data_IF_005139642116
#
_entry.id   IF_005139642116
#
_cell.length_a   1.000
_cell.length_b   1.000
_cell.length_c   1.000
_cell.angle_alpha   90.00
_cell.angle_beta   90.00
_cell.angle_gamma   90.00
#
_symmetry.space_group_name_H-M   'P 1'
#
loop_
_entity.id
_entity.type
_entity.pdbx_description
1 polymer ?
#
# COMPACT_ATOMS: atom_id res chain seq x y z
N UNK A 1 18.55 -17.77 23.79
CA UNK A 1 17.99 -16.72 24.90
C UNK A 1 17.15 -16.20 24.25
N UNK A 2 15.83 -15.53 24.41
CA UNK A 2 15.07 -14.84 24.03
C UNK A 2 15.35 -13.29 23.87
N UNK A 3 15.62 -12.45 23.35
CA UNK A 3 15.77 -11.05 23.51
C UNK A 3 14.94 -10.27 24.21
N UNK A 4 15.29 -9.18 24.82
CA UNK A 4 14.34 -8.36 25.73
C UNK A 4 15.01 -7.34 25.71
N UNK A 5 14.10 -6.61 25.78
CA UNK A 5 14.52 -5.16 25.84
C UNK A 5 15.14 -4.43 27.22
N UNK A 6 16.26 -3.42 26.84
CA UNK A 6 16.67 -3.25 29.04
C UNK A 6 16.11 -1.19 28.35
N UNK A 7 15.82 -1.35 29.50
CA UNK A 7 15.47 0.11 29.71
C UNK A 7 15.60 1.42 28.90
N UNK A 8 17.07 1.61 28.54
CA UNK A 8 17.68 2.93 28.39
C UNK A 8 17.04 2.89 26.41
N UNK A 9 17.08 1.53 26.08
CA UNK A 9 16.70 1.19 24.91
C UNK A 9 15.00 1.70 24.45
N UNK A 10 14.34 1.52 25.48
CA UNK A 10 12.94 1.86 25.49
C UNK A 10 13.21 3.88 25.64
N UNK A 11 14.05 4.09 26.60
CA UNK A 11 13.68 5.57 26.59
C UNK A 11 14.12 6.51 25.04
N UNK A 12 15.44 5.30 24.52
CA UNK A 12 15.86 5.80 23.17
C UNK A 12 15.01 5.93 22.43
N UNK A 13 13.89 4.22 22.03
CA UNK A 13 12.97 4.34 21.72
C UNK A 13 11.52 5.49 21.28
N UNK A 14 11.21 6.11 23.27
CA UNK A 14 10.37 6.64 23.37
C UNK A 14 10.91 8.41 22.73
N UNK A 15 12.11 8.49 22.68
CA UNK A 15 12.76 9.72 22.47
C UNK A 15 12.58 10.07 20.56
N UNK A 16 13.04 8.83 19.92
CA UNK A 16 12.78 8.80 18.21
C UNK A 16 11.28 9.21 17.27
N UNK A 17 10.40 8.56 18.70
CA UNK A 17 8.86 8.11 18.54
C UNK A 17 8.51 9.89 18.80
N UNK A 18 9.13 10.67 19.24
CA UNK A 18 8.71 12.48 18.93
C UNK A 18 9.10 13.23 18.16
N UNK A 19 10.01 12.37 17.02
CA UNK A 19 10.14 13.12 15.75
C UNK A 19 9.17 12.23 14.71
N UNK A 20 8.68 13.45 13.68
CA UNK A 20 7.57 12.87 12.60
C UNK A 20 8.69 12.30 11.70
N UNK A 21 7.48 11.06 10.61
CA UNK A 21 8.38 10.25 9.84
C UNK A 21 8.30 11.16 8.29
N UNK A 22 9.26 10.90 7.36
CA UNK A 22 9.41 11.78 6.07
C UNK A 22 8.26 10.98 5.05
N UNK A 23 7.20 11.36 4.00
CA UNK A 23 6.91 10.99 3.00
C UNK A 23 7.95 10.65 2.05
N UNK A 24 7.81 9.71 1.12
CA UNK A 24 8.65 9.37 -0.01
C UNK A 24 7.68 8.82 -1.22
N UNK A 25 7.66 9.92 -2.41
CA UNK A 25 7.02 9.31 -3.77
C UNK A 25 7.56 8.46 -4.46
N UNK A 26 6.81 7.66 -5.00
CA UNK A 26 7.15 6.75 -5.99
C UNK A 26 8.47 7.33 -7.21
N UNK A 27 7.59 8.42 -7.67
CA UNK A 27 9.11 8.94 -8.29
C UNK A 27 10.39 9.63 -7.79
N UNK A 28 10.26 9.88 -6.39
CA UNK A 28 11.65 10.04 -5.78
C UNK A 28 12.43 8.70 -5.79
N UNK A 29 11.56 7.63 -5.03
CA UNK A 29 12.55 6.36 -5.00
C UNK A 29 13.04 5.91 -6.73
N UNK A 30 12.18 6.02 -7.68
CA UNK A 30 13.01 5.54 -9.14
C UNK A 30 13.96 6.86 -9.63
N UNK A 31 13.59 8.18 -9.29
CA UNK A 31 14.71 9.43 -9.80
C UNK A 31 16.39 8.85 -8.87
N UNK A 32 15.93 8.21 -7.56
CA UNK A 32 17.48 8.17 -6.92
C UNK A 32 18.15 6.66 -7.39
N UNK A 33 17.52 5.73 -7.83
CA UNK A 33 17.51 4.49 -7.89
C UNK A 33 18.08 4.05 -9.65
N UNK A 34 17.87 4.81 -10.35
CA UNK A 34 17.53 4.52 -12.12
C UNK A 34 19.60 4.34 -12.22
N UNK A 35 20.52 5.22 -11.65
CA UNK A 35 21.83 4.65 -11.71
C UNK A 35 23.03 4.58 -9.69
N UNK A 36 22.24 3.58 -9.77
CA UNK A 36 22.94 3.28 -8.60
C UNK A 36 24.47 3.09 -8.19
N UNK A 37 25.44 4.07 -7.60
CA UNK A 37 26.60 3.94 -7.60
C UNK A 37 26.87 3.88 -6.05
N UNK A 38 28.25 3.62 -6.14
CA UNK A 38 28.35 3.82 -3.93
C UNK A 38 27.90 5.10 -3.56
N UNK A 39 28.51 6.04 -3.85
CA UNK A 39 27.98 7.19 -3.22
C UNK A 39 26.53 7.25 -3.54
N UNK A 40 25.84 7.18 -4.23
CA UNK A 40 24.29 7.03 -4.23
C UNK A 40 23.83 6.47 -3.28
N UNK A 41 24.03 4.71 -3.33
CA UNK A 41 24.10 3.84 -2.18
C UNK A 41 24.44 3.98 -0.92
N UNK A 42 25.38 4.80 -0.79
CA UNK A 42 25.80 5.06 0.52
C UNK A 42 24.82 6.48 1.44
N UNK A 43 24.34 7.46 0.58
CA UNK A 43 23.16 8.43 0.59
C UNK A 43 21.72 8.02 0.95
N UNK A 44 21.29 6.60 0.30
CA UNK A 44 20.29 5.68 1.24
C UNK A 44 20.44 5.18 1.76
N UNK A 45 21.59 4.60 2.60
CA UNK A 45 21.81 3.93 3.48
C UNK A 45 21.81 4.97 4.33
N UNK A 46 22.27 6.23 4.24
CA UNK A 46 22.27 7.42 5.60
C UNK A 46 21.28 7.73 5.83
N UNK A 47 19.85 8.17 4.56
CA UNK A 47 18.49 8.40 4.29
C UNK A 47 18.06 7.38 5.93
N UNK A 48 17.79 6.28 5.29
CA UNK A 48 17.35 4.82 6.09
C UNK A 48 18.18 4.47 7.40
N UNK A 49 19.48 5.15 7.51
CA UNK A 49 19.78 4.85 8.83
C UNK A 49 18.77 5.64 10.17
N UNK A 50 18.65 6.99 9.28
CA UNK A 50 17.66 7.85 10.35
C UNK A 50 16.19 7.93 10.26
N UNK A 51 15.76 7.30 8.87
CA UNK A 51 14.55 7.41 8.90
C UNK A 51 13.78 6.20 9.32
N UNK A 52 14.69 4.85 9.20
CA UNK A 52 14.03 3.49 9.44
C UNK A 52 13.42 3.70 11.29
N UNK A 53 14.75 4.31 12.20
CA UNK A 53 14.92 3.85 13.69
C UNK A 53 13.10 5.14 14.33
N UNK A 54 12.81 6.27 13.50
CA UNK A 54 11.65 7.20 13.69
C UNK A 54 10.71 6.01 13.47
N UNK A 55 10.47 5.45 12.31
CA UNK A 55 9.27 4.34 11.79
C UNK A 55 9.25 3.54 12.99
N UNK A 56 10.13 2.81 12.77
CA UNK A 56 9.95 1.57 14.06
C UNK A 56 9.89 2.04 15.49
N UNK A 57 10.11 2.84 15.75
CA UNK A 57 10.02 3.57 17.15
C UNK A 57 8.37 3.74 17.26
N UNK A 58 7.70 4.54 16.35
CA UNK A 58 6.15 4.78 16.24
C UNK A 58 5.65 3.39 16.37
N UNK A 59 6.24 2.15 15.86
CA UNK A 59 5.76 0.95 16.09
C UNK A 59 5.50 0.56 17.23
N UNK A 60 6.95 0.87 17.63
CA UNK A 60 6.91 0.10 19.23
C UNK A 60 6.08 1.02 20.62
N UNK A 61 6.04 2.61 20.02
CA UNK A 61 5.04 3.20 20.87
C UNK A 61 3.43 2.72 21.14
N UNK A 62 3.39 2.37 19.31
CA UNK A 62 1.87 2.31 19.38
C UNK A 62 1.22 1.25 19.65
N UNK A 63 2.05 0.23 19.57
CA UNK A 63 1.79 -1.25 20.06
C UNK A 63 1.64 -1.31 21.99
N UNK A 64 2.21 -0.47 22.57
CA UNK A 64 2.64 -0.26 24.05
C UNK A 64 1.30 0.57 24.34
N UNK A 65 0.77 0.84 23.32
CA UNK A 65 -0.50 2.55 23.63
C UNK A 65 -1.42 1.72 23.52
N UNK A 66 -1.84 0.24 23.26
CA UNK A 66 -3.02 -0.74 22.73
C UNK A 66 -3.92 -0.55 23.95
N UNK A 67 -5.10 -0.16 23.50
CA UNK A 67 -6.07 -0.23 25.03
C UNK A 67 -6.26 -1.36 25.20
N UNK A 68 -7.26 -1.71 26.03
CA UNK A 68 -8.28 -2.85 26.64
C UNK A 68 -7.18 -4.08 26.90
N UNK A 69 -5.93 -4.06 26.88
CA UNK A 69 -5.27 -5.02 27.37
C UNK A 69 -4.79 -5.74 26.04
N UNK A 70 -4.65 -5.20 25.31
CA UNK A 70 -4.51 -5.94 23.79
C UNK A 70 -3.23 -6.03 23.20
N UNK A 71 -2.54 -4.47 24.08
CA UNK A 71 -0.66 -5.23 24.00
C UNK A 71 -0.10 -5.92 25.26
N UNK A 72 -1.09 -6.11 26.21
CA UNK A 72 -0.91 -7.75 27.10
C UNK A 72 -0.68 -8.63 26.09
N UNK A 73 -1.23 -9.16 25.02
CA UNK A 73 -1.26 -10.56 24.50
C UNK A 73 0.00 -11.04 23.60
N UNK A 74 0.80 -12.23 24.62
CA UNK A 74 1.70 -12.48 23.78
C UNK A 74 1.91 -12.66 22.44
N UNK A 75 1.38 -12.75 21.62
CA UNK A 75 1.68 -12.65 20.24
C UNK A 75 1.68 -10.98 19.88
N UNK A 76 0.88 -10.10 20.65
CA UNK A 76 1.33 -8.64 20.32
C UNK A 76 2.93 -8.08 20.89
N UNK A 77 2.87 -8.65 22.00
CA UNK A 77 4.52 -7.98 22.44
C UNK A 77 5.40 -8.71 21.54
N UNK A 78 5.18 -9.95 21.30
CA UNK A 78 6.55 -10.68 19.93
C UNK A 78 6.62 -9.79 18.77
N UNK A 79 5.59 -9.19 18.58
CA UNK A 79 5.41 -8.58 17.62
C UNK A 79 6.43 -6.89 17.76
N UNK A 80 6.09 -6.53 19.29
CA UNK A 80 6.71 -5.27 19.79
C UNK A 80 7.81 -5.33 19.82
N UNK A 81 8.45 -6.89 20.35
CA UNK A 81 10.10 -7.03 20.71
C UNK A 81 10.41 -7.39 19.29
N UNK A 82 9.91 -7.53 18.40
CA UNK A 82 10.73 -7.69 16.64
C UNK A 82 10.65 -6.24 16.42
N UNK A 83 9.84 -5.17 16.74
CA UNK A 83 10.41 -3.76 16.38
C UNK A 83 11.40 -3.33 17.12
N UNK A 84 11.53 -3.84 18.30
CA UNK A 84 12.18 -2.91 18.85
C UNK A 84 13.64 -3.55 19.19
N UNK A 85 13.58 -4.65 18.50
CA UNK A 85 15.11 -5.18 18.19
C UNK A 85 15.74 -4.73 17.04
N UNK A 86 14.84 -4.81 15.73
CA UNK A 86 15.34 -4.39 14.37
C UNK A 86 15.81 -2.60 14.80
N UNK A 87 15.15 -1.98 15.40
CA UNK A 87 15.53 -0.58 16.10
C UNK A 87 16.73 -0.38 16.30
N UNK A 88 17.40 -1.47 17.80
CA UNK A 88 18.40 -1.31 18.42
C UNK A 88 19.59 -1.87 17.39
N UNK A 89 19.37 -3.09 16.66
CA UNK A 89 20.34 -3.42 15.09
C UNK A 89 20.45 -2.06 14.04
N UNK A 90 19.84 -1.39 14.04
CA UNK A 90 20.10 -0.38 12.96
C UNK A 90 20.74 0.70 13.58
N UNK A 91 20.32 1.06 15.13
CA UNK A 91 21.00 2.40 15.66
C UNK A 91 22.57 1.72 16.00
N UNK A 92 22.63 1.19 16.26
CA UNK A 92 23.83 0.35 16.63
C UNK A 92 24.93 0.26 16.09
N UNK A 93 24.28 0.06 14.72
CA UNK A 93 25.72 -0.05 13.14
C UNK A 93 26.61 0.78 13.18
N UNK A 94 27.95 0.33 13.36
CA UNK A 94 28.95 1.30 13.31
C UNK A 94 29.03 1.98 12.03
N UNK A 95 28.75 3.52 11.97
CA UNK A 95 29.02 4.58 10.96
C UNK A 95 30.51 4.52 10.49
N UNK A 96 30.68 4.64 8.99
CA UNK A 96 32.07 4.66 8.23
C UNK A 96 32.58 6.05 8.67
N UNK A 97 33.74 5.68 9.08
CA UNK A 97 34.95 6.93 9.44
C UNK A 97 35.32 8.13 8.53
N UNK A 98 34.65 8.62 7.93
CA UNK A 98 35.01 9.51 6.95
C UNK A 98 35.79 10.32 6.50
N UNK A 99 36.94 10.62 5.61
CA UNK A 99 37.97 12.12 5.95
C UNK A 99 37.01 13.09 5.30
N UNK A 100 37.37 14.45 5.51
CA UNK A 100 36.53 15.33 5.04
C UNK A 100 36.44 15.64 3.65
N UNK A 101 37.30 15.19 2.72
CA UNK A 101 37.27 15.17 1.32
C UNK A 101 35.87 14.61 0.93
N UNK A 102 36.08 13.21 1.02
CA UNK A 102 34.88 12.40 1.04
C UNK A 102 33.83 12.74 1.42
N UNK A 103 33.87 13.49 3.08
CA UNK A 103 32.04 13.53 3.00
C UNK A 103 31.66 14.95 1.97
N UNK A 104 33.08 15.91 1.67
CA UNK A 104 32.61 17.12 0.81
C UNK A 104 32.05 16.54 -0.52
N UNK A 105 32.35 15.62 -0.89
CA UNK A 105 32.44 15.05 -2.22
C UNK A 105 30.88 14.59 -2.13
N UNK A 106 30.79 13.73 -1.19
CA UNK A 106 29.22 13.16 -1.17
C UNK A 106 28.24 14.41 -1.30
N UNK A 107 28.54 15.67 -0.34
CA UNK A 107 27.57 16.36 -0.57
C UNK A 107 27.42 17.71 -1.85
N UNK A 108 28.78 17.37 -2.70
CA UNK A 108 28.27 18.34 -3.91
C UNK A 108 27.22 17.35 -5.07
N UNK A 109 26.73 18.38 -5.53
CA UNK A 109 25.50 17.84 -6.54
C UNK A 109 26.38 17.66 -7.80
N UNK A 110 26.11 16.12 -8.40
CA UNK A 110 26.85 16.11 -9.98
C UNK A 110 26.80 17.18 -10.67
N UNK A 111 28.24 17.31 -11.72
CA UNK A 111 27.71 18.18 -12.19
C UNK A 111 27.18 18.36 -13.27
N UNK A 112 26.36 17.18 -13.60
CA UNK A 112 25.49 16.87 -14.76
C UNK A 112 24.11 17.46 -14.27
N UNK A 113 24.19 17.33 -13.36
CA UNK A 113 22.61 18.34 -12.46
C UNK A 113 23.05 19.42 -12.26
N UNK A 114 23.85 20.41 -12.92
CA UNK A 114 23.99 21.98 -13.09
C UNK A 114 24.15 22.00 -14.23
N UNK A 115 24.08 21.85 -15.11
CA UNK A 115 24.07 21.84 -16.83
C UNK A 115 22.75 21.66 -17.40
N UNK A 116 21.89 20.68 -16.88
CA UNK A 116 20.44 21.08 -17.45
C UNK A 116 19.22 20.03 -16.89
N UNK A 117 18.33 20.35 -16.56
CA UNK A 117 17.23 19.64 -16.39
C UNK A 117 16.99 19.01 -14.93
N UNK A 118 17.07 19.77 -14.11
CA UNK A 118 16.56 18.93 -12.41
C UNK A 118 15.26 19.77 -12.33
N UNK A 119 14.02 19.33 -13.62
CA UNK A 119 13.01 19.56 -12.66
C UNK A 119 12.63 19.41 -11.63
N UNK A 120 12.61 20.54 -10.31
CA UNK A 120 12.11 20.04 -9.27
C UNK A 120 11.26 19.48 -8.13
N UNK A 121 12.18 18.50 -7.82
CA UNK A 121 11.18 17.65 -7.11
C UNK A 121 9.73 17.90 -6.46
N UNK A 122 9.28 17.18 -7.41
CA UNK A 122 7.59 17.47 -7.13
C UNK A 122 7.33 16.87 -5.70
N UNK A 123 6.37 18.18 -4.39
CA UNK A 123 5.94 17.34 -3.49
C UNK A 123 5.46 16.36 -2.92
N UNK A 124 5.32 15.53 -2.50
CA UNK A 124 4.77 14.07 -2.62
C UNK A 124 3.55 14.96 -2.09
N UNK A 125 2.20 14.65 -2.94
CA UNK A 125 0.84 15.54 -3.36
C UNK A 125 0.46 14.12 -2.18
N UNK A 126 -0.85 14.78 -1.39
CA UNK A 126 -1.33 13.85 -0.03
C UNK A 126 -2.59 13.11 -0.90
N UNK A 127 -2.47 11.54 -0.63
CA UNK A 127 -3.44 10.77 -0.81
C UNK A 127 -5.13 11.28 -0.61
N UNK A 128 -5.90 11.50 -1.62
CA UNK A 128 -7.48 12.00 -1.34
C UNK A 128 -8.41 10.92 -0.82
N UNK A 129 -7.96 9.46 -0.66
CA UNK A 129 -8.44 8.52 -0.28
C UNK A 129 -8.56 8.31 0.86
N UNK A 130 -7.40 9.16 2.08
CA UNK A 130 -7.67 8.97 3.29
C UNK A 130 -8.04 10.19 3.95
N UNK A 131 -9.12 9.72 4.80
CA UNK A 131 -9.79 11.22 5.89
C UNK A 131 -9.05 11.84 6.93
N UNK A 132 -8.63 12.54 7.09
CA UNK A 132 -7.78 13.64 7.74
C UNK A 132 -8.58 12.97 9.30
N UNK A 133 -7.28 12.91 10.05
CA UNK A 133 -7.95 11.70 11.26
C UNK A 133 -7.81 12.63 12.19
N UNK A 134 -8.90 13.16 12.83
CA UNK A 134 -9.11 14.35 13.86
C UNK A 134 -8.36 14.35 15.43
N UNK A 135 -7.50 12.92 15.68
CA UNK A 135 -6.89 12.83 16.62
C UNK A 135 -5.35 12.88 16.84
N UNK A 136 -5.27 13.17 15.42
CA UNK A 136 -3.38 14.32 15.67
C UNK A 136 -2.10 13.49 15.80
N UNK A 137 -2.56 12.22 15.94
CA UNK A 137 -1.64 10.99 15.87
C UNK A 137 -1.26 10.31 14.99
N UNK A 138 -1.73 10.07 13.81
CA UNK A 138 -2.03 9.54 13.10
C UNK A 138 -1.29 10.13 11.37
N UNK A 139 -1.51 11.43 11.17
CA UNK A 139 -0.73 11.84 9.61
C UNK A 139 0.12 13.15 10.69
N UNK A 140 1.40 13.05 10.62
CA UNK A 140 2.05 14.43 10.36
C UNK A 140 2.11 14.51 9.15
N UNK A 141 1.17 15.48 8.48
CA UNK A 141 1.11 16.09 7.57
C UNK A 141 2.41 17.08 7.38
N UNK A 142 3.05 16.60 6.17
CA UNK A 142 4.17 17.33 5.41
C UNK A 142 4.01 18.61 5.32
N UNK A 143 3.28 19.53 5.82
CA UNK A 143 2.64 20.29 5.46
C UNK A 143 2.83 21.69 6.67
N UNK A 144 3.15 21.64 7.59
CA UNK A 144 4.02 22.48 8.70
C UNK A 144 5.11 22.26 9.70
N UNK A 145 6.10 22.32 8.84
CA UNK A 145 7.44 22.73 8.81
C UNK A 145 8.08 23.30 7.52
N UNK A 146 7.88 24.69 7.47
CA UNK A 146 8.01 25.75 6.72
C UNK A 146 9.61 26.14 6.88
N UNK A 147 10.77 25.03 5.90
CA UNK A 147 11.86 25.35 6.21
C UNK A 147 12.95 24.00 6.29
N UNK A 148 12.53 22.87 7.11
CA UNK A 148 13.42 22.12 7.65
C UNK A 148 13.45 20.62 6.82
N UNK A 149 11.56 20.49 6.69
CA UNK A 149 11.70 19.09 5.99
C UNK A 149 12.28 19.35 4.50
N UNK A 150 11.84 20.54 4.20
CA UNK A 150 12.32 21.26 2.69
C UNK A 150 14.24 20.60 2.36
N UNK A 151 14.36 20.86 3.51
CA UNK A 151 16.48 21.11 3.74
C UNK A 151 16.67 19.09 3.76
N UNK A 152 15.87 18.52 4.82
CA UNK A 152 16.41 17.20 4.74
C UNK A 152 16.17 16.36 3.34
N UNK A 153 15.03 16.39 2.66
CA UNK A 153 14.63 15.80 1.63
C UNK A 153 15.64 16.20 0.42
N UNK A 154 16.09 17.70 0.28
CA UNK A 154 17.14 17.69 -0.59
C UNK A 154 18.30 17.42 -0.09
N UNK A 155 18.91 16.90 1.31
CA UNK A 155 19.92 16.42 1.57
C UNK A 155 20.15 14.94 1.20
N UNK A 156 19.14 13.97 1.03
CA UNK A 156 19.33 12.72 1.00
C UNK A 156 18.94 12.24 -0.66
N UNK A 157 18.13 13.19 -1.39
CA UNK A 157 17.91 12.90 -2.98
C UNK A 157 18.58 13.96 -3.92
N UNK A 158 19.86 14.48 -3.55
CA UNK A 158 20.47 15.20 -4.09
C UNK A 158 22.09 13.81 -5.36
N UNK A 159 21.89 14.22 -6.23
CA UNK A 159 23.00 13.23 -7.57
C UNK A 159 24.24 13.63 -6.88
N UNK A 160 24.98 12.44 -6.49
CA UNK A 160 26.07 12.71 -6.17
C UNK A 160 27.76 12.65 -6.97
N UNK A 161 28.35 13.51 -6.92
CA UNK A 161 29.83 13.61 -7.94
C UNK A 161 30.30 12.13 -8.13
N UNK A 162 29.87 11.32 -8.91
CA UNK A 162 30.57 10.09 -8.77
C UNK A 162 31.73 10.06 -9.91
N UNK A 163 32.75 11.20 -9.99
CA UNK A 163 33.72 11.08 -11.18
C UNK A 163 35.02 10.31 -10.69
N UNK A 164 34.66 9.51 -9.95
CA UNK A 164 36.06 8.88 -9.61
C UNK A 164 35.98 8.02 -8.74
N UNK A 165 36.57 7.21 -8.25
CA UNK A 165 36.36 6.15 -7.39
C UNK A 165 35.90 6.34 -5.72
N UNK A 166 35.13 5.26 -5.08
CA UNK A 166 34.69 5.50 -3.95
C UNK A 166 35.79 4.56 -3.15
N UNK A 167 35.53 5.47 -1.99
CA UNK A 167 36.55 4.37 -0.28
C UNK A 167 35.85 3.05 -0.37
N UNK A 168 36.82 2.47 -0.10
CA UNK A 168 36.37 0.65 0.24
C UNK A 168 35.03 0.72 1.53
N UNK A 169 35.45 1.76 2.43
CA UNK A 169 34.49 1.47 3.51
C UNK A 169 33.48 1.78 3.05
N UNK A 170 32.94 2.90 2.49
CA UNK A 170 31.37 3.17 1.59
C UNK A 170 31.04 1.84 1.57
N UNK A 171 31.72 1.03 0.50
CA UNK A 171 31.17 -0.47 -0.51
C UNK A 171 30.74 -0.93 0.91
N UNK A 172 32.04 -1.28 1.90
CA UNK A 172 31.75 -2.21 2.86
C UNK A 172 30.67 -1.71 3.64
N UNK A 173 30.24 -0.59 3.95
CA UNK A 173 28.95 0.10 4.75
C UNK A 173 27.68 -0.25 4.12
N UNK A 174 27.76 -0.24 2.77
CA UNK A 174 26.74 -0.55 2.35
C UNK A 174 26.14 -1.58 2.48
N UNK A 175 27.20 -2.66 2.19
CA UNK A 175 26.95 -4.05 2.37
C UNK A 175 26.12 -4.42 3.76
N UNK A 176 26.63 -4.30 4.86
CA UNK A 176 26.68 -4.54 5.95
C UNK A 176 25.04 -4.02 6.64
N UNK A 177 25.09 -2.61 5.67
CA UNK A 177 23.61 -2.12 6.09
C UNK A 177 22.65 -2.66 5.00
N UNK A 178 22.57 -3.19 4.23
CA UNK A 178 21.87 -4.16 3.29
C UNK A 178 21.38 -5.68 3.79
N UNK A 179 22.76 -6.17 4.40
CA UNK A 179 22.41 -7.54 4.92
C UNK A 179 21.48 -7.30 6.52
N UNK A 180 22.44 -6.30 7.35
CA UNK A 180 21.19 -5.69 8.76
C UNK A 180 19.48 -5.59 7.97
N UNK A 181 19.53 -4.68 6.66
CA UNK A 181 18.09 -4.86 6.37
C UNK A 181 17.61 -5.90 6.35
N UNK A 182 18.10 -6.99 5.20
CA UNK A 182 17.36 -8.32 5.03
C UNK A 182 17.21 -9.06 6.20
N UNK A 183 18.52 -8.70 7.40
CA UNK A 183 17.37 -9.39 8.19
C UNK A 183 16.44 -9.10 9.02
N UNK A 184 15.76 -7.43 9.13
CA UNK A 184 14.98 -6.97 9.84
C UNK A 184 13.68 -7.45 8.83
N UNK A 185 14.30 -7.67 7.54
CA UNK A 185 12.77 -7.93 6.50
C UNK A 185 12.38 -9.28 7.32
N UNK A 186 13.02 -10.21 6.48
CA UNK A 186 12.57 -11.79 7.33
C UNK A 186 12.32 -12.05 9.19
N UNK A 187 12.54 -10.90 9.91
CA UNK A 187 12.18 -11.26 10.92
C UNK A 187 10.41 -10.66 11.19
N UNK A 188 10.62 -9.57 9.88
CA UNK A 188 9.22 -9.00 10.13
C UNK A 188 8.40 -9.70 8.96
N UNK A 189 8.81 -10.65 8.27
CA UNK A 189 7.68 -11.44 7.15
C UNK A 189 6.77 -12.08 7.92
N UNK A 190 6.99 -12.65 9.38
CA UNK A 190 5.09 -13.13 10.33
C UNK A 190 4.81 -12.26 10.87
N UNK A 191 5.33 -10.66 10.90
CA UNK A 191 4.40 -9.50 11.08
C UNK A 191 2.74 -10.20 11.56
N UNK A 192 2.69 -9.70 9.86
CA UNK A 192 0.67 -10.21 9.65
C UNK A 192 -0.21 -11.20 10.52
N UNK A 193 0.63 -12.14 10.13
CA UNK A 193 0.32 -13.41 10.79
C UNK A 193 -0.09 -13.14 12.55
N UNK A 194 1.18 -13.15 12.96
CA UNK A 194 1.59 -12.69 14.62
C UNK A 194 0.56 -11.67 15.43
N UNK A 195 0.41 -10.50 14.52
CA UNK A 195 -0.53 -9.35 14.92
C UNK A 195 -1.88 -9.78 14.65
N UNK A 196 -2.57 -10.60 13.62
CA UNK A 196 -3.78 -11.68 13.55
C UNK A 196 -3.72 -12.72 14.75
N UNK A 197 -2.93 -13.48 15.44
CA UNK A 197 -3.18 -14.01 16.42
C UNK A 197 -3.51 -13.13 17.78
N UNK A 198 -2.46 -12.25 18.09
CA UNK A 198 -2.65 -11.29 19.02
C UNK A 198 -3.93 -10.96 19.26
N UNK A 199 -4.35 -10.42 18.03
CA UNK A 199 -6.26 -10.22 18.30
C UNK A 199 -7.00 -11.41 18.16
N UNK A 200 -6.47 -12.43 18.14
CA UNK A 200 -7.63 -13.73 18.14
C UNK A 200 -7.25 -14.23 19.75
N UNK A 201 -6.27 -13.73 20.32
CA UNK A 201 -6.17 -13.67 22.22
C UNK A 201 -6.86 -13.11 22.44
N UNK A 202 -7.16 -11.87 22.02
CA UNK A 202 -7.45 -10.85 22.88
C UNK A 202 -9.28 -10.86 22.47
N UNK A 203 -9.60 -11.78 21.72
CA UNK A 203 -11.53 -11.77 21.38
C UNK A 203 -11.50 -12.53 22.57
N UNK A 204 -10.85 -13.83 22.52
CA UNK A 204 -10.86 -15.20 23.41
C UNK A 204 -10.98 -14.79 24.84
N UNK A 205 -9.81 -14.41 24.98
CA UNK A 205 -9.93 -13.55 26.80
C UNK A 205 -11.08 -12.66 27.07
N UNK A 206 -11.85 -12.10 25.97
CA UNK A 206 -12.65 -10.66 26.46
C UNK A 206 -14.23 -11.39 25.70
N UNK A 207 -14.07 -12.42 25.59
CA UNK A 207 -15.08 -13.08 25.09
C UNK A 207 -16.05 -12.27 23.49
N UNK A 208 -15.35 -11.32 22.94
CA UNK A 208 -16.28 -10.35 21.87
C UNK A 208 -15.94 -11.10 21.08
N UNK A 209 -17.11 -10.83 19.76
CA UNK A 209 -17.39 -11.26 18.55
C UNK A 209 -16.71 -9.97 17.74
N UNK A 210 -16.75 -9.09 17.96
CA UNK A 210 -16.15 -8.01 16.83
C UNK A 210 -15.25 -7.22 17.83
N UNK A 211 -13.87 -6.76 17.08
CA UNK A 211 -13.42 -5.72 17.58
C UNK A 211 -13.75 -4.00 17.27
N UNK A 212 -13.44 -3.30 18.10
CA UNK A 212 -13.91 -1.83 18.32
C UNK A 212 -13.15 -1.04 17.10
N UNK A 213 -14.16 -0.37 16.52
CA UNK A 213 -13.19 1.01 15.97
C UNK A 213 -12.20 1.33 16.40
N UNK A 214 -11.55 1.58 17.49
CA UNK A 214 -10.40 2.11 17.99
C UNK A 214 -9.18 0.79 17.41
N UNK A 215 -9.21 -0.70 18.00
CA UNK A 215 -8.28 -1.23 17.36
C UNK A 215 -8.74 -1.73 16.00
N UNK A 216 -9.58 -1.24 14.73
CA UNK A 216 -9.80 -1.16 13.43
C UNK A 216 -8.85 0.00 12.89
N UNK A 217 -8.89 1.10 13.28
CA UNK A 217 -8.04 2.60 12.94
C UNK A 217 -6.49 1.92 13.28
N UNK A 218 -6.29 1.78 14.72
CA UNK A 218 -4.96 1.08 15.04
C UNK A 218 -4.36 0.06 13.70
N UNK A 219 -5.04 -0.91 13.23
CA UNK A 219 -4.68 -2.16 12.49
C UNK A 219 -4.18 -1.33 10.83
N UNK A 220 -5.40 -0.22 11.00
CA UNK A 220 -5.23 0.56 9.16
C UNK A 220 -3.62 1.10 9.44
N UNK A 221 -3.33 1.76 10.41
CA UNK A 221 -2.28 3.17 10.67
C UNK A 221 -1.26 1.88 10.90
N UNK A 222 -1.56 0.66 11.40
CA UNK A 222 0.03 0.00 11.75
C UNK A 222 0.17 -1.07 10.35
N UNK A 223 -0.63 -1.32 9.74
CA UNK A 223 0.27 -1.97 8.26
C UNK A 223 0.10 -1.30 7.18
N UNK A 224 -0.37 0.18 7.36
CA UNK A 224 -0.29 0.91 6.61
C UNK A 224 1.43 1.37 6.27
N UNK A 225 1.90 1.80 7.87
CA UNK A 225 3.48 2.15 7.62
C UNK A 225 4.13 0.64 7.87
N UNK A 226 3.54 -0.59 8.07
CA UNK A 226 4.38 -1.39 7.52
C UNK A 226 4.51 -1.60 6.20
N UNK A 227 3.81 -1.50 5.63
CA UNK A 227 3.80 -1.23 4.21
C UNK A 227 4.97 -0.58 3.65
N UNK A 228 5.14 0.36 4.28
CA UNK A 228 6.11 1.77 4.11
C UNK A 228 7.80 1.42 4.39
N UNK A 229 7.61 1.30 5.37
CA UNK A 229 8.56 0.30 6.33
C UNK A 229 9.27 -1.06 4.78
N UNK A 230 8.74 -1.96 5.01
CA UNK A 230 8.58 -3.12 3.72
C UNK A 230 9.39 -2.35 2.73
N UNK A 231 8.45 -1.16 1.64
CA UNK A 231 9.25 -0.31 0.81
C UNK A 231 10.39 0.13 1.04
N UNK A 232 10.35 0.56 1.83
CA UNK A 232 11.93 1.40 2.09
C UNK A 232 12.82 0.18 1.73
N UNK A 233 12.59 -0.98 2.87
CA UNK A 233 13.74 -2.02 2.98
C UNK A 233 13.95 -2.63 1.66
N UNK A 234 12.69 -3.07 1.15
CA UNK A 234 12.95 -3.60 -0.47
C UNK A 234 13.55 -2.90 -0.99
N UNK A 235 13.73 -1.98 -1.19
CA UNK A 235 13.83 -0.99 -2.48
C UNK A 235 15.78 -0.87 -2.25
N UNK A 236 16.34 -0.21 -1.20
CA UNK A 236 17.56 -0.79 -0.72
C UNK A 236 18.04 -1.73 -1.11
N UNK A 237 17.39 -2.90 -0.58
CA UNK A 237 18.09 -4.37 -0.49
C UNK A 237 18.42 -4.22 -2.32
N UNK A 238 17.11 -4.50 -3.01
CA UNK A 238 17.30 -4.42 -4.57
C UNK A 238 18.45 -3.64 -5.41
N UNK A 239 18.34 -2.73 -4.84
CA UNK A 239 19.61 -1.72 -5.23
C UNK A 239 21.10 -2.00 -5.30
N UNK A 240 21.31 -2.63 -3.73
CA UNK A 240 22.27 -3.15 -3.45
C UNK A 240 22.54 -4.28 -3.82
N UNK A 241 21.77 -5.06 -3.87
CA UNK A 241 21.83 -6.21 -4.62
C UNK A 241 21.85 -6.81 -6.61
N UNK A 242 23.12 -6.80 -6.58
CA UNK A 242 23.68 -6.42 -8.19
C UNK A 242 23.34 -7.45 -8.96
N UNK A 243 22.59 -8.70 -8.22
CA UNK A 243 21.85 -9.90 -9.17
C UNK A 243 20.38 -9.52 -10.02
N UNK A 244 19.85 -8.54 -9.52
CA UNK A 244 18.71 -7.74 -9.54
C UNK A 244 18.92 -7.03 -11.10
N UNK A 245 20.39 -6.46 -11.30
CA UNK A 245 20.35 -5.49 -12.23
C UNK A 245 20.37 -6.46 -13.36
N UNK A 246 19.44 -7.41 -13.70
CA UNK A 246 19.47 -8.17 -15.05
C UNK A 246 18.17 -7.27 -16.36
N UNK A 247 16.97 -6.33 -15.77
CA UNK A 247 16.17 -5.95 -16.72
C UNK A 247 16.03 -4.28 -16.18
N UNK A 248 16.38 -3.82 -17.18
CA UNK A 248 16.50 -2.27 -17.19
C UNK A 248 14.70 -1.50 -16.98
N UNK A 249 13.82 -2.25 -16.81
CA UNK A 249 13.15 -1.71 -16.86
C UNK A 249 12.74 -1.72 -14.98
N UNK A 250 13.57 -2.14 -14.22
CA UNK A 250 13.33 -2.34 -12.55
C UNK A 250 14.43 -1.59 -12.29
N UNK A 251 13.94 -0.70 -11.46
CA UNK A 251 14.93 0.52 -10.02
C UNK A 251 14.59 -0.43 -8.98
N UNK A 252 15.34 -1.15 -8.36
CA UNK A 252 15.27 -2.09 -7.00
C UNK A 252 13.58 -2.34 -7.33
N UNK A 253 12.46 -2.45 -6.48
CA UNK A 253 11.70 -3.19 -6.48
C UNK A 253 10.68 -2.18 -7.48
N UNK A 254 10.90 -1.25 -7.75
CA UNK A 254 9.56 -0.66 -8.99
C UNK A 254 9.84 -0.76 -10.20
N UNK A 255 8.91 -1.44 -10.97
CA UNK A 255 9.24 -1.68 -12.54
C UNK A 255 8.15 -0.15 -12.94
N UNK A 256 9.07 0.56 -13.72
CA UNK A 256 8.82 1.45 -14.75
C UNK A 256 8.12 1.39 -15.86
N UNK A 257 8.03 0.10 -16.23
CA UNK A 257 6.85 -0.84 -17.05
C UNK A 257 6.18 -1.89 -17.20
N UNK A 258 5.30 -1.93 -15.19
CA UNK A 258 4.51 -2.70 -15.04
C UNK A 258 3.37 -3.05 -16.39
N UNK A 259 4.05 -4.36 -16.73
CA UNK A 259 2.95 -4.60 -17.72
C UNK A 259 1.17 -5.29 -16.91
N UNK A 260 0.52 -4.89 -17.09
CA UNK A 260 -0.95 -5.16 -16.33
C UNK A 260 -1.38 -6.92 -16.47
N UNK A 261 -1.37 -6.98 -18.11
CA UNK A 261 -1.93 -8.17 -18.69
C UNK A 261 -0.80 -9.32 -17.58
N UNK A 262 0.21 -9.35 -17.94
CA UNK A 262 0.91 -10.21 -17.60
C UNK A 262 0.50 -10.49 -16.32
N UNK A 263 0.53 -9.76 -15.03
CA UNK A 263 0.37 -9.74 -13.76
C UNK A 263 -0.72 -10.11 -13.13
N UNK A 264 -2.03 -9.92 -14.47
CA UNK A 264 -3.02 -10.64 -14.09
C UNK A 264 -3.27 -11.97 -14.04
N UNK A 265 -2.72 -11.88 -15.46
CA UNK A 265 -2.80 -13.54 -16.24
C UNK A 265 -2.03 -14.52 -14.95
N UNK A 266 -1.20 -13.76 -14.33
CA UNK A 266 -0.35 -14.62 -13.20
C UNK A 266 -1.23 -14.83 -11.79
N UNK A 267 -1.69 -13.95 -11.60
CA UNK A 267 -2.27 -13.80 -10.53
C UNK A 267 -3.76 -14.31 -10.76
N UNK A 268 -4.18 -14.38 -11.74
CA UNK A 268 -5.57 -15.59 -12.07
C UNK A 268 -4.81 -16.90 -12.52
N UNK A 269 -4.35 -17.51 -12.42
CA UNK A 269 -3.79 -18.79 -12.31
C UNK A 269 -3.34 -19.18 -11.28
N UNK A 270 -2.40 -18.10 -10.31
CA UNK A 270 -2.41 -18.75 -9.11
C UNK A 270 -3.53 -18.79 -7.95
N UNK A 271 -4.55 -17.81 -8.04
CA UNK A 271 -5.47 -17.93 -7.26
C UNK A 271 -6.70 -18.93 -7.87
N UNK A 272 -6.14 -19.55 -9.65
CA UNK A 272 -7.29 -20.62 -9.68
C UNK A 272 -6.87 -21.85 -8.86
N UNK A 273 -5.23 -21.96 -9.02
CA UNK A 273 -4.67 -23.11 -8.66
C UNK A 273 -5.01 -23.13 -7.12
N UNK A 274 -4.87 -22.43 -6.07
CA UNK A 274 -5.33 -22.24 -4.75
C UNK A 274 -7.04 -22.82 -4.45
N UNK A 275 -7.62 -22.42 -5.73
CA UNK A 275 -8.91 -22.78 -5.27
C UNK A 275 -9.15 -24.45 -5.80
N UNK A 276 -8.32 -24.95 -6.43
CA UNK A 276 -8.19 -26.31 -7.13
C UNK A 276 -8.18 -27.23 -5.99
N UNK A 277 -6.54 -26.76 -5.62
CA UNK A 277 -6.26 -27.48 -4.28
C UNK A 277 -7.22 -27.53 -3.22
N UNK A 278 -7.89 -26.20 -2.50
CA UNK A 278 -8.81 -25.89 -1.62
C UNK A 278 -10.18 -26.83 -1.40
N UNK A 279 -10.84 -26.88 -2.24
CA UNK A 279 -11.76 -27.61 -2.61
C UNK A 279 -11.99 -29.31 -3.50
N UNK A 280 -10.72 -29.34 -3.62
CA UNK A 280 -10.63 -30.47 -4.38
C UNK A 280 -11.17 -30.44 -5.65
N UNK A 281 -11.01 -29.74 -6.81
CA UNK A 281 -11.70 -29.20 -7.81
C UNK A 281 -11.06 -30.40 -9.44
N UNK A 282 -11.34 -30.99 -10.06
CA UNK A 282 -10.95 -30.41 -11.25
C UNK A 282 -10.04 -29.78 -11.92
N UNK A 283 -11.44 -28.51 -12.07
CA UNK A 283 -10.85 -27.44 -12.60
C UNK A 283 -11.30 -26.63 -12.42
N UNK A 284 -10.93 -25.23 -11.63
CA UNK A 284 -11.22 -24.17 -10.82
C UNK A 284 -12.66 -22.76 -11.92
N UNK A 285 -13.39 -22.25 -11.31
CA UNK A 285 -14.24 -21.17 -12.34
C UNK A 285 -13.06 -21.11 -13.10
N UNK A 286 -13.09 -20.78 -14.59
CA UNK A 286 -12.94 -19.93 -14.91
C UNK A 286 -13.03 -18.30 -15.00
N UNK A 287 -11.77 -17.84 -15.64
CA UNK A 287 -11.39 -16.38 -15.49
C UNK A 287 -10.94 -15.54 -16.96
N UNK A 288 -11.68 -14.95 -17.81
CA UNK A 288 -11.97 -14.06 -18.59
C UNK A 288 -11.15 -13.02 -17.73
N UNK A 289 -9.70 -13.01 -18.37
CA UNK A 289 -9.18 -11.27 -18.45
C UNK A 289 -9.63 -10.57 -20.02
N UNK A 290 -9.69 -9.27 -19.86
CA UNK A 290 -10.01 -8.31 -20.63
C UNK A 290 -8.93 -7.16 -20.53
N UNK A 291 -7.97 -6.65 -21.55
CA UNK A 291 -7.13 -5.94 -20.63
C UNK A 291 -6.23 -5.50 -22.08
N UNK A 292 -5.79 -4.48 -22.17
CA UNK A 292 -4.63 -3.88 -23.71
C UNK A 292 -3.57 -4.76 -23.07
N UNK A 293 -2.96 -5.57 -24.36
CA UNK A 293 -1.94 -6.69 -23.82
C UNK A 293 -0.67 -5.07 -23.63
N UNK A 294 -0.81 -3.75 -24.28
CA UNK A 294 0.62 -3.22 -24.18
C UNK A 294 -0.05 -1.95 -22.83
N UNK A 295 -0.86 -2.31 -22.38
CA UNK A 295 -0.75 -1.57 -21.39
C UNK A 295 0.28 -1.86 -20.36
N UNK A 296 1.17 -0.31 -19.92
CA UNK A 296 1.96 -0.62 -18.85
C UNK A 296 2.47 0.93 -18.36
N UNK A 297 2.20 0.58 -16.82
CA UNK A 297 2.95 1.99 -16.28
C UNK A 297 3.85 1.66 -15.09
N UNK A 298 4.60 2.54 -14.20
CA UNK A 298 5.34 2.53 -13.09
C UNK A 298 4.39 2.28 -11.81
N UNK A 299 5.14 0.84 -11.14
CA UNK A 299 4.35 0.35 -10.13
C UNK A 299 4.90 -0.51 -9.63
N UNK A 300 4.99 -0.78 -8.39
CA UNK A 300 5.36 -2.35 -7.64
C UNK A 300 4.70 -3.76 -8.18
N UNK A 301 5.10 -4.10 -8.84
CA UNK A 301 4.55 -5.39 -8.99
C UNK A 301 3.86 -6.29 -8.26
N UNK A 302 4.96 -6.50 -7.40
CA UNK A 302 4.57 -6.90 -6.10
C UNK A 302 3.51 -6.92 -5.07
N UNK A 303 3.18 -5.45 -5.46
CA UNK A 303 1.83 -5.01 -4.40
C UNK A 303 0.92 -5.46 -5.56
N UNK A 304 0.83 -4.65 -6.80
CA UNK A 304 -0.16 -5.37 -7.51
C UNK A 304 -0.72 -6.69 -7.96
N UNK A 305 0.33 -7.60 -7.69
CA UNK A 305 -0.01 -8.68 -7.99
C UNK A 305 -0.91 -9.56 -6.08
N UNK A 306 -0.25 -8.83 -5.60
CA UNK A 306 -0.77 -9.08 -4.54
C UNK A 306 -2.54 -8.88 -4.20
N UNK A 307 -2.80 -7.41 -4.37
CA UNK A 307 -4.18 -7.45 -4.39
C UNK A 307 -5.03 -8.14 -5.61
N UNK A 308 -4.44 -7.92 -6.57
CA UNK A 308 -5.54 -9.05 -7.70
C UNK A 308 -5.31 -10.80 -7.09
N UNK A 309 -4.36 -11.12 -6.32
CA UNK A 309 -4.49 -12.29 -6.00
C UNK A 309 -5.42 -12.59 -4.92
N UNK A 310 -5.51 -11.36 -3.76
CA UNK A 310 -6.30 -11.49 -2.98
C UNK A 310 -7.87 -11.25 -3.46
N UNK A 311 -7.83 -10.79 -3.91
CA UNK A 311 -9.17 -10.29 -4.81
C UNK A 311 -10.28 -11.11 -5.26
N UNK A 312 -9.36 -11.82 -6.45
CA UNK A 312 -9.81 -13.14 -7.06
C UNK A 312 -10.31 -14.42 -6.04
N UNK A 313 -8.71 -14.74 -5.39
CA UNK A 313 -9.40 -15.46 -4.45
C UNK A 313 -10.53 -16.04 -3.72
N UNK A 314 -11.10 -14.20 -3.01
CA UNK A 314 -12.46 -14.07 -2.76
C UNK A 314 -13.85 -14.00 -3.66
N UNK A 315 -13.30 -13.90 -4.88
CA UNK A 315 -14.44 -14.27 -5.95
C UNK A 315 -14.41 -15.57 -6.58
N UNK A 316 -13.49 -16.30 -6.48
CA UNK A 316 -13.38 -17.64 -7.06
C UNK A 316 -14.01 -18.15 -5.53
N UNK A 317 -13.79 -18.09 -4.77
CA UNK A 317 -14.11 -18.71 -3.62
C UNK A 317 -15.90 -18.39 -3.79
N UNK A 318 -16.66 -17.26 -3.24
CA UNK A 318 -17.50 -16.63 -3.41
C UNK A 318 -18.58 -17.65 -4.55
N UNK A 319 -18.27 -18.13 -5.63
CA UNK A 319 -18.71 -18.48 -7.48
C UNK A 319 -18.75 -20.14 -6.30
N UNK A 320 -17.27 -20.98 -6.33
CA UNK A 320 -17.57 -22.63 -5.68
C UNK A 320 -18.55 -22.40 -4.54
N UNK A 321 -18.72 -21.63 -3.75
CA UNK A 321 -19.42 -22.07 -2.56
C UNK A 321 -21.12 -21.08 -3.05
N UNK A 322 -20.80 -20.60 -3.85
CA UNK A 322 -22.53 -20.22 -3.71
C UNK A 322 -23.35 -21.50 -5.04
N UNK A 323 -22.19 -21.70 -5.90
CA UNK A 323 -23.10 -22.86 -6.90
C UNK A 323 -22.79 -24.26 -6.55
N UNK A 324 -22.12 -24.56 -5.45
CA UNK A 324 -21.84 -26.08 -5.10
C UNK A 324 -20.29 -26.59 -5.82
N UNK A 325 -19.78 -27.38 -5.04
CA UNK A 325 -18.79 -28.06 -5.79
C UNK A 325 -19.21 -29.30 -6.68
N UNK A 326 -20.22 -29.66 -6.98
CA UNK A 326 -20.24 -30.64 -7.51
C UNK A 326 -20.66 -30.03 -9.26
N UNK A 327 -20.93 -28.68 -9.15
CA UNK A 327 -21.11 -28.12 -10.85
C UNK A 327 -20.28 -28.69 -11.40
N UNK A 328 -21.01 -29.08 -12.78
CA UNK A 328 -19.95 -28.80 -13.71
C UNK A 328 -19.46 -27.78 -14.67
N UNK A 329 -19.96 -26.65 -14.71
CA UNK A 329 -19.68 -25.76 -15.28
C UNK A 329 -19.82 -24.63 -14.24
N UNK A 330 -18.81 -23.76 -13.68
CA UNK A 330 -18.79 -22.63 -13.13
C UNK A 330 -19.48 -21.18 -13.89
N UNK A 331 -19.97 -20.40 -13.58
CA UNK A 331 -19.90 -18.92 -14.06
C UNK A 331 -18.50 -18.40 -14.13
N UNK A 332 -18.44 -17.44 -15.58
CA UNK A 332 -16.91 -17.09 -15.86
C UNK A 332 -16.95 -15.59 -15.13
N UNK A 333 -15.56 -16.00 -14.00
CA UNK A 333 -15.39 -14.27 -13.76
C UNK A 333 -14.68 -13.58 -14.59
N UNK A 334 -14.93 -12.47 -14.53
CA UNK A 334 -14.60 -11.60 -15.28
C UNK A 334 -13.39 -10.18 -15.02
N UNK A 335 -12.08 -9.98 -15.56
CA UNK A 335 -11.12 -8.86 -14.89
C UNK A 335 -11.05 -8.19 -16.46
N UNK A 336 -11.48 -6.93 -15.79
CA UNK A 336 -11.61 -5.98 -16.82
C UNK A 336 -10.47 -5.17 -16.48
N UNK A 337 -9.31 -4.83 -17.21
CA UNK A 337 -8.56 -3.33 -17.07
C UNK A 337 -8.96 -2.30 -18.34
N UNK A 338 -9.18 -1.00 -17.74
CA UNK A 338 -9.42 0.04 -18.61
C UNK A 338 -8.02 0.94 -18.03
N UNK A 339 -7.87 1.76 -18.99
CA UNK A 339 -7.07 2.77 -18.98
C UNK A 339 -7.60 4.01 -19.18
N UNK A 340 -7.73 4.75 -18.09
CA UNK A 340 -8.08 6.59 -18.25
C UNK A 340 -7.16 7.63 -18.25
N UNK A 341 -7.60 7.91 -18.48
CA UNK A 341 -6.86 9.68 -18.77
C UNK A 341 -5.70 10.10 -17.41
N UNK A 342 -6.37 9.77 -15.86
CA UNK A 342 -6.15 10.04 -14.84
C UNK A 342 -6.08 8.44 -14.01
N UNK A 343 -6.80 7.17 -14.03
CA UNK A 343 -6.76 6.00 -13.20
C UNK A 343 -6.41 4.83 -14.67
N UNK A 344 -6.26 4.19 -13.76
CA UNK A 344 -6.11 2.82 -14.47
C UNK A 344 -6.74 2.02 -13.29
N UNK A 345 -8.32 1.24 -14.23
CA UNK A 345 -9.17 0.61 -13.42
C UNK A 345 -9.01 -0.89 -13.57
N UNK A 346 -9.15 -2.08 -12.80
CA UNK A 346 -9.20 -3.06 -12.67
C UNK A 346 -10.72 -3.31 -11.93
N UNK A 347 -11.65 -4.32 -12.88
CA UNK A 347 -12.80 -4.43 -12.30
C UNK A 347 -12.51 -6.09 -12.48
N UNK A 348 -12.81 -6.25 -11.13
CA UNK A 348 -13.11 -8.13 -11.12
C UNK A 348 -14.37 -8.42 -10.69
N UNK A 349 -15.41 -9.22 -11.82
CA UNK A 349 -16.64 -9.29 -11.24
C UNK A 349 -17.42 -10.81 -11.55
N UNK A 350 -17.65 -11.51 -10.67
CA UNK A 350 -18.28 -12.67 -10.68
C UNK A 350 -20.01 -12.67 -10.31
N UNK A 351 -20.23 -14.08 -10.53
CA UNK A 351 -21.62 -14.15 -9.88
C UNK A 351 -21.89 -15.14 -8.84
N UNK A 352 -21.09 -14.93 -7.42
CA UNK A 352 -21.21 -15.16 -6.49
C UNK A 352 -21.96 -15.41 -5.17
N UNK A 353 -23.45 -14.85 -5.67
CA UNK A 353 -24.19 -14.96 -4.96
C UNK A 353 -24.22 -13.29 -3.95
N UNK A 354 -23.04 -12.54 -4.19
CA UNK A 354 -22.97 -11.48 -3.82
C UNK A 354 -23.07 -11.27 -2.26
N UNK A 355 -23.15 -9.79 -0.87
CA UNK A 355 -22.82 -9.77 0.06
C UNK A 355 -23.67 -8.78 0.18
N UNK A 356 -24.63 -9.48 1.28
CA UNK A 356 -26.17 -8.52 2.13
C UNK A 356 -25.23 -7.41 2.36
N UNK A 357 -26.29 -6.26 2.21
CA UNK A 357 -25.87 -4.38 2.29
C UNK A 357 -25.84 -4.22 3.66
N UNK A 358 -26.27 -5.27 4.97
CA UNK A 358 -25.75 -5.04 6.28
C UNK A 358 -24.21 -5.05 6.73
N UNK A 359 -23.68 -6.34 6.00
CA UNK A 359 -22.39 -6.97 5.95
C UNK A 359 -21.35 -6.73 5.06
N UNK A 360 -21.45 -5.15 4.14
CA UNK A 360 -20.91 -4.42 3.03
C UNK A 360 -20.30 -3.86 4.13
N UNK A 361 -19.98 -2.63 4.99
CA UNK A 361 -18.89 -2.55 5.94
C UNK A 361 -18.27 -3.72 6.71
N UNK A 362 -18.70 -4.40 7.16
CA UNK A 362 -17.99 -5.17 7.76
C UNK A 362 -16.94 -6.06 7.12
N UNK A 363 -17.07 -6.01 5.71
CA UNK A 363 -15.98 -6.68 4.82
C UNK A 363 -14.35 -6.14 5.57
N UNK A 364 -14.43 -5.22 5.36
CA UNK A 364 -13.35 -4.19 5.36
C UNK A 364 -12.68 -4.19 7.02
N UNK A 365 -13.41 -4.68 7.91
CA UNK A 365 -13.23 -5.36 9.20
C UNK A 365 -11.91 -6.29 9.28
N UNK A 366 -10.89 -5.87 10.45
CA UNK A 366 -10.42 -6.84 10.55
C UNK A 366 -10.82 -7.98 11.16
N UNK A 367 -10.47 -9.40 10.93
CA UNK A 367 -11.11 -10.45 11.45
C UNK A 367 -12.59 -10.95 11.55
N UNK A 368 -13.30 -9.97 10.58
CA UNK A 368 -14.39 -10.91 9.99
C UNK A 368 -14.02 -11.76 8.94
N UNK A 369 -14.50 -12.88 8.86
CA UNK A 369 -14.77 -14.20 8.09
C UNK A 369 -16.01 -14.52 7.86
N UNK A 370 -16.10 -15.19 6.72
CA UNK A 370 -17.69 -15.89 6.95
C UNK A 370 -16.96 -17.61 6.59
N UNK A 371 -16.25 -17.83 7.52
CA UNK A 371 -15.62 -19.14 7.35
C UNK A 371 -15.79 -19.82 9.39
N UNK A 372 -16.26 -20.98 9.35
CA UNK A 372 -16.91 -21.25 10.69
C UNK A 372 -15.42 -21.56 11.72
N UNK A 373 -14.75 -22.03 11.35
CA UNK A 373 -13.57 -22.31 11.44
C UNK A 373 -11.89 -21.38 11.13
N UNK A 374 -11.32 -20.64 11.40
CA UNK A 374 -10.22 -19.92 11.60
C UNK A 374 -9.32 -21.31 11.71
N UNK A 375 -8.57 -21.72 10.63
CA UNK A 375 -7.55 -22.66 10.44
C UNK A 375 -6.31 -22.26 11.50
N UNK A 376 -5.64 -23.56 12.22
CA UNK A 376 -4.92 -23.43 13.16
C UNK A 376 -3.69 -22.80 12.27
N UNK A 377 -3.10 -22.15 12.83
CA UNK A 377 -1.66 -21.60 12.78
C UNK A 377 -1.02 -22.78 12.55
N UNK A 378 0.20 -22.92 11.74
CA UNK A 378 1.07 -24.59 12.24
C UNK A 378 2.18 -23.21 12.39
N UNK A 379 2.93 -23.36 13.49
CA UNK A 379 4.18 -22.22 13.87
C UNK A 379 5.07 -21.84 12.82
N UNK A 380 5.25 -23.40 12.42
CA UNK A 380 6.27 -23.62 11.34
C UNK A 380 6.22 -23.30 9.60
N UNK A 381 5.15 -22.42 9.71
CA UNK A 381 4.34 -21.83 8.22
C UNK A 381 5.15 -21.03 7.91
N UNK A 382 6.25 -21.40 7.25
CA UNK A 382 7.19 -20.07 6.87
C UNK A 382 6.15 -19.71 5.37
N UNK A 383 5.93 -18.22 5.83
CA UNK A 383 5.18 -17.33 5.01
C UNK A 383 6.33 -16.41 4.27
N UNK A 384 6.80 -17.48 2.82
CA UNK A 384 6.85 -16.89 1.91
C UNK A 384 5.47 -16.10 1.55
N UNK A 385 5.25 -15.18 0.12
CA UNK A 385 3.98 -14.77 -0.04
C UNK A 385 3.14 -16.01 -0.68
N UNK A 386 3.36 -17.01 -0.91
CA UNK A 386 2.69 -18.22 -1.77
C UNK A 386 1.64 -19.21 -1.63
N UNK A 387 1.87 -19.04 -0.16
CA UNK A 387 1.16 -20.47 0.33
C UNK A 387 -0.15 -19.89 1.17
N UNK A 388 -0.55 -18.71 0.80
CA UNK A 388 -1.76 -18.35 2.27
C UNK A 388 -2.91 -19.37 1.80
N UNK A 389 -3.59 -19.81 2.83
CA UNK A 389 -5.10 -20.81 2.39
C UNK A 389 -6.16 -19.75 2.22
N UNK A 390 -6.58 -20.88 0.70
CA UNK A 390 -7.96 -20.11 0.33
C UNK A 390 -8.98 -19.09 1.11
N UNK A 391 -8.77 -19.32 2.39
CA UNK A 391 -9.77 -18.59 3.26
C UNK A 391 -8.70 -18.18 4.66
N UNK A 392 -8.79 -17.44 5.05
CA UNK A 392 -7.78 -17.00 6.54
C UNK A 392 -8.64 -16.00 7.23
N UNK A 393 -7.77 -15.29 7.97
CA UNK A 393 -8.05 -14.32 9.38
C UNK A 393 -8.86 -13.15 8.76
N UNK A 394 -9.92 -13.08 7.73
CA UNK A 394 -10.16 -11.86 7.67
C UNK A 394 -9.19 -10.23 7.12
N UNK A 395 -8.27 -10.42 6.79
CA UNK A 395 -7.01 -9.53 6.33
C UNK A 395 -7.18 -9.14 4.60
N UNK A 396 -7.07 -10.25 4.15
CA UNK A 396 -7.02 -10.28 2.86
C UNK A 396 -7.73 -8.60 2.12
N UNK A 397 -8.67 -8.23 2.25
CA UNK A 397 -9.58 -7.14 1.39
C UNK A 397 -9.18 -5.72 2.42
N UNK A 398 -9.34 -5.76 3.69
CA UNK A 398 -8.28 -4.64 4.23
C UNK A 398 -7.24 -4.53 4.08
N UNK A 399 -6.12 -5.55 4.21
CA UNK A 399 -4.92 -5.43 3.33
C UNK A 399 -4.81 -5.15 1.70
N UNK A 400 -5.34 -5.56 1.00
CA UNK A 400 -5.03 -5.23 -0.38
C UNK A 400 -6.00 -3.48 -0.38
N UNK A 401 -6.87 -3.19 0.21
CA UNK A 401 -7.25 -1.97 0.27
C UNK A 401 -6.43 -0.65 0.70
N UNK A 402 -5.53 -0.52 1.58
CA UNK A 402 -4.21 -0.16 2.32
C UNK A 402 -3.11 -0.14 0.99
N UNK A 403 -2.71 -1.44 0.27
CA UNK A 403 -1.75 -1.47 -0.67
C UNK A 403 -1.82 -0.30 -2.01
N UNK A 404 -3.41 -0.24 -2.12
CA UNK A 404 -4.19 0.22 -3.17
C UNK A 404 -4.12 2.30 -2.89
N UNK A 405 -4.14 2.16 -1.52
CA UNK A 405 -4.03 3.36 -0.91
C UNK A 405 -2.77 3.78 -0.96
N UNK A 406 -1.75 2.93 -0.45
CA UNK A 406 -0.66 3.55 -0.45
C UNK A 406 0.09 4.34 -1.44
N UNK A 407 -0.09 4.46 -2.59
CA UNK A 407 0.13 5.32 -3.98
C UNK A 407 -0.84 6.25 -4.33
N UNK A 408 -2.14 6.08 -3.40
CA UNK A 408 -3.25 7.02 -3.82
C UNK A 408 -4.20 6.63 -4.82
N UNK A 409 -4.32 5.73 -4.98
CA UNK A 409 -5.17 4.62 -5.45
C UNK A 409 -6.62 4.37 -4.35
N UNK A 410 -7.47 3.69 -4.45
CA UNK A 410 -8.22 2.84 -3.30
C UNK A 410 -8.82 1.38 -4.56
N UNK A 411 -9.38 0.55 -3.06
CA UNK A 411 -10.07 -0.44 -3.40
C UNK A 411 -11.66 -0.74 -3.40
N UNK A 412 -12.10 -0.43 -3.89
CA UNK A 412 -14.36 -0.33 -3.69
C UNK A 412 -14.94 -1.72 -3.95
N UNK A 413 -15.74 -1.91 -3.20
CA UNK A 413 -16.59 -2.80 -3.70
C UNK A 413 -18.09 -2.63 -3.69
N UNK A 414 -18.60 -3.26 -4.54
CA UNK A 414 -20.13 -3.09 -5.17
C UNK A 414 -20.61 -4.18 -5.42
N UNK A 415 -21.62 -4.52 -4.28
CA UNK A 415 -22.15 -5.81 -4.20
C UNK A 415 -23.70 -6.32 -4.62
N UNK A 416 -24.47 -7.00 -5.40
CA UNK A 416 -25.76 -6.95 -5.42
C UNK A 416 -25.83 -8.38 -5.14
N UNK A 417 -26.82 -8.64 -4.39
CA UNK A 417 -27.20 -9.62 -3.15
C UNK A 417 -28.58 -10.06 -4.21
N UNK A 418 -28.20 -11.48 -4.47
CA UNK A 418 -29.62 -11.97 -5.07
C UNK A 418 -28.99 -13.25 -6.04
N UNK A 419 -29.64 -14.41 -6.44
CA UNK A 419 -29.58 -15.41 -7.50
C UNK A 419 -29.71 -14.62 -8.39
N UNK A 420 -28.38 -14.83 -9.40
CA UNK A 420 -28.17 -14.12 -10.69
C UNK A 420 -29.45 -13.81 -11.25
N UNK A 421 -30.11 -13.16 -11.44
CA UNK A 421 -31.40 -12.49 -11.83
C UNK A 421 -31.11 -11.72 -13.32
N UNK A 422 -30.60 -12.22 -14.17
CA UNK A 422 -30.52 -11.77 -15.32
C UNK A 422 -31.73 -10.55 -15.74
N UNK A 423 -30.44 -8.78 -15.57
CA UNK A 423 -31.04 -8.04 -15.79
C UNK A 423 -31.12 -7.82 -17.28
N UNK A 424 -32.54 -8.23 -18.17
CA UNK A 424 -32.62 -7.91 -19.57
C UNK A 424 -33.20 -6.58 -18.88
N UNK A 425 -32.47 -5.50 -19.13
CA UNK A 425 -32.71 -3.80 -19.42
C UNK A 425 -32.97 -3.97 -20.55
N UNK A 426 -34.13 -4.13 -21.27
CA UNK A 426 -34.91 -3.38 -22.70
C UNK A 426 -34.89 -1.69 -21.97
N UNK A 427 -34.01 -1.51 -22.80
CA UNK A 427 -33.92 0.21 -22.92
C UNK A 427 -35.14 0.55 -24.17
N UNK A 428 -36.30 0.57 -23.85
CA UNK A 428 -36.89 1.39 -24.33
C UNK A 428 -36.79 2.78 -23.95
N UNK A 429 -36.71 3.56 -24.58
CA UNK A 429 -36.41 5.32 -24.70
C UNK A 429 -37.80 5.89 -24.34
N UNK A 430 -37.92 5.97 -22.83
CA UNK A 430 -38.35 7.07 -22.51
C UNK A 430 -38.24 8.31 -21.20
N UNK A 431 -37.52 9.06 -21.25
CA UNK A 431 -37.56 9.95 -20.57
C UNK A 431 -36.37 11.08 -20.41
N UNK A 432 -36.60 11.60 -21.63
CA UNK A 432 -36.18 12.99 -22.17
C UNK A 432 -36.99 14.07 -21.27
N UNK A 433 -36.93 14.20 -20.25
CA UNK A 433 -37.19 15.48 -19.41
C UNK A 433 -36.80 15.28 -17.83
N UNK A 434 -36.16 15.76 -17.50
CA UNK A 434 -35.78 15.83 -16.14
C UNK A 434 -34.69 16.73 -15.75
N UNK A 435 -33.73 17.36 -16.76
CA UNK A 435 -32.86 18.17 -16.58
C UNK A 435 -33.19 19.37 -16.98
N UNK A 436 -33.77 19.90 -16.39
CA UNK A 436 -33.77 21.48 -16.64
C UNK A 436 -34.54 22.67 -15.77
N UNK A 437 -34.70 22.82 -14.44
CA UNK A 437 -34.65 22.48 -13.51
C UNK A 437 -34.28 23.36 -12.37
N UNK A 438 -32.95 23.32 -12.58
CA UNK A 438 -32.26 24.62 -11.13
C UNK A 438 -31.36 24.89 -11.71
N UNK A 439 -31.69 26.42 -12.26
CA UNK A 439 -30.63 27.36 -12.88
C UNK A 439 -31.81 28.46 -12.86
N UNK A 440 -32.87 28.63 -11.32
CA UNK A 440 -33.62 29.79 -10.56
C UNK A 440 -33.23 30.11 -9.14
N UNK A 441 -32.24 30.28 -8.69
CA UNK A 441 -32.01 30.60 -7.41
C UNK A 441 -30.90 31.19 -7.22
N UNK A 442 -30.53 32.56 -7.67
CA UNK A 442 -29.31 33.22 -8.11
C UNK A 442 -29.39 33.82 -8.75
N UNK A 443 -30.46 35.36 -8.91
CA UNK A 443 -30.29 36.38 -9.30
C UNK A 443 -31.72 37.41 -9.17
N UNK A 444 -32.14 37.23 -8.07
CA UNK A 444 -33.39 38.32 -7.59
C UNK A 444 -32.69 39.47 -6.64
N UNK A 445 -31.48 40.06 -7.10
CA UNK A 445 -30.75 41.36 -6.09
C UNK A 445 -30.41 42.31 -7.58
N UNK A 446 -30.62 42.24 -8.51
CA UNK A 446 -30.01 43.27 -9.67
C UNK A 446 -31.10 43.93 -11.21
N UNK A 447 -32.07 43.49 -10.41
CA UNK A 447 -33.57 44.56 -10.88
C UNK A 447 -34.26 45.70 -10.73
N UNK A 448 -33.73 45.61 -9.57
CA UNK A 448 -34.37 46.97 -9.05
C UNK A 448 -34.01 48.62 -9.29
N UNK A 449 -33.41 48.36 -10.43
CA UNK A 449 -33.27 49.76 -10.92
C UNK A 449 -32.88 50.00 -12.68
N UNK A 450 -34.65 49.79 -13.00
CA UNK A 450 -33.78 50.61 -14.49
C UNK A 450 -35.31 50.76 -15.36
N UNK A 451 -36.05 51.93 -16.01
CA UNK A 451 -37.23 52.23 -16.51
C UNK A 451 -37.73 51.31 -17.79
N UNK A 452 -38.59 51.50 -17.95
CA UNK A 452 -39.65 51.35 -19.61
C UNK A 452 -39.51 51.57 -20.66
N UNK A 453 -38.89 50.85 -22.09
CA UNK A 453 -38.94 51.23 -23.29
C UNK A 453 -38.77 50.80 -24.25
N UNK A 454 -40.16 50.61 -24.68
CA UNK A 454 -40.72 50.03 -26.43
C UNK A 454 -40.12 49.03 -27.22
N UNK A 455 -41.29 48.01 -27.03
CA UNK A 455 -40.98 47.09 -28.33
C UNK A 455 -40.73 47.46 -29.69
N UNK A 456 -39.66 46.56 -30.81
CA UNK A 456 -40.35 46.33 -31.54
C UNK A 456 -39.53 45.03 -32.49
N UNK A 457 -40.98 44.56 -33.63
CA UNK A 457 -40.59 43.27 -34.40
C UNK A 457 -39.43 42.52 -34.83
N UNK A 458 -39.39 41.43 -35.18
CA UNK A 458 -38.28 41.27 -36.56
C UNK A 458 -37.40 39.96 -36.34
N UNK A 459 -38.27 38.91 -36.68
CA UNK A 459 -38.32 37.83 -37.67
C UNK A 459 -36.80 37.29 -38.06
N UNK A 460 -37.30 35.82 -37.99
CA UNK A 460 -36.53 34.81 -39.02
C UNK A 460 -35.38 34.15 -38.72
N UNK A 461 -35.48 33.02 -39.16
CA UNK A 461 -34.57 31.84 -40.21
C UNK A 461 -33.20 31.17 -39.43
N UNK A 462 -33.39 30.06 -38.97
CA UNK A 462 -32.85 28.86 -39.49
C UNK A 462 -31.84 29.22 -40.29
N UNK A 463 -30.96 28.05 -39.70
CA UNK A 463 -30.37 26.80 -39.58
C UNK A 463 -29.25 26.08 -38.73
#
# INVERSE_FOLDING_TARGET
MSWKASERLMDTIRHYAQFPATGVSLRQMVQFGDKPSTGTLFRASQFLSEELPIRLAHRVRELEDLPDGVNDMPSVIKVKDWYAQSFEEITQLPRPNLDKETRDRLMKPSRHALMGGYQQLSEATPNPSIDEDPTGWGHTNGTNGNGKAKSLSRRYYATVDDSGAWPAELHLYNQRFAQTLHKIKRRHDGVVTTMAQGILEYKRKRQRLQIDSTIQSFLDRFYMSRIGIRMLLGQHIALTDQSHHRDPTYVGVICTKTNVQDLAQEAIENARFVCEDHYGLFEAPKVQLVCNPNLDFMYVPGHLSHMLFETLKNSLRAVVETHGMDKQEFPVTKVIVAEGKEDITIKISDEGGGIPRSAIPLVWTYMYTTVDRTPNLDPDFDKSDFKAPMAGFGYGLPISRLYARYFGGDLKLISMEGPSLVMRKRLKDKQRREVTERKQVGDAEAVLNAPPGNYNHGEDRQL
#
